data_IF_650059807453
#
_entry.id   IF_650059807453
#
_cell.length_a   1.000
_cell.length_b   1.000
_cell.length_c   1.000
_cell.angle_alpha   90.00
_cell.angle_beta   90.00
_cell.angle_gamma   90.00
#
_symmetry.space_group_name_H-M   'P 1'
#
loop_
_entity.id
_entity.type
_entity.pdbx_description
1 polymer ?
#
# COMPACT_ATOMS: atom_id res chain seq x y z
N UNK A 1 64.07 19.19 -53.02
CA UNK A 1 64.29 19.65 -50.85
C UNK A 1 62.32 18.62 -50.94
N UNK A 2 62.81 17.72 -49.51
CA UNK A 2 61.90 16.72 -49.04
C UNK A 2 60.50 17.55 -48.12
N UNK A 3 59.29 17.41 -48.55
CA UNK A 3 58.18 17.94 -47.97
C UNK A 3 57.91 16.85 -46.61
N UNK A 4 58.06 17.69 -45.38
CA UNK A 4 57.63 16.79 -44.27
C UNK A 4 55.50 17.32 -43.99
N UNK A 5 55.36 16.26 -43.76
CA UNK A 5 54.12 15.41 -43.74
C UNK A 5 53.90 15.91 -41.82
N UNK A 6 53.16 16.79 -41.08
CA UNK A 6 53.10 16.91 -40.20
C UNK A 6 51.90 16.58 -39.61
N UNK A 7 52.18 14.90 -38.78
CA UNK A 7 51.59 14.14 -37.85
C UNK A 7 50.37 14.71 -36.75
N UNK A 8 49.32 15.19 -37.28
CA UNK A 8 48.44 15.56 -36.42
C UNK A 8 47.64 15.00 -35.62
N UNK A 9 48.00 13.41 -36.00
CA UNK A 9 46.95 12.58 -35.38
C UNK A 9 46.96 11.58 -34.06
N UNK A 10 48.25 12.58 -33.49
CA UNK A 10 48.48 11.88 -31.95
C UNK A 10 48.15 12.53 -30.75
N UNK A 11 47.58 14.31 -31.07
CA UNK A 11 47.10 15.21 -30.17
C UNK A 11 46.14 14.55 -29.43
N UNK A 12 44.73 14.91 -30.29
CA UNK A 12 43.55 14.04 -30.15
C UNK A 12 43.32 12.39 -29.14
N UNK A 13 44.08 11.67 -29.56
CA UNK A 13 44.18 10.35 -28.78
C UNK A 13 44.53 10.51 -27.59
N UNK A 14 45.84 11.54 -27.00
CA UNK A 14 46.16 11.58 -25.85
C UNK A 14 44.95 12.69 -24.43
N UNK A 15 44.44 13.25 -25.22
CA UNK A 15 43.49 14.32 -24.85
C UNK A 15 42.42 13.37 -24.53
N UNK A 16 41.96 12.11 -25.44
CA UNK A 16 40.59 11.79 -24.98
C UNK A 16 40.75 10.81 -23.88
N UNK A 17 42.04 10.24 -23.31
CA UNK A 17 42.91 9.35 -22.56
C UNK A 17 42.33 10.53 -22.01
N UNK A 18 43.22 11.68 -21.78
CA UNK A 18 43.00 12.05 -19.96
C UNK A 18 42.11 12.48 -19.55
N UNK A 19 40.67 12.67 -20.71
CA UNK A 19 39.07 13.27 -19.87
C UNK A 19 38.76 12.09 -19.43
N UNK A 20 39.33 10.92 -20.00
CA UNK A 20 38.74 9.27 -18.95
C UNK A 20 39.30 8.92 -17.53
N UNK A 21 40.58 9.47 -17.39
CA UNK A 21 41.03 9.20 -16.50
C UNK A 21 40.91 10.21 -15.55
N UNK A 22 40.55 12.09 -15.61
CA UNK A 22 40.37 13.34 -15.09
C UNK A 22 39.08 12.89 -14.98
N UNK A 23 38.00 11.67 -15.41
CA UNK A 23 36.60 11.80 -14.81
C UNK A 23 36.54 10.17 -14.79
N UNK A 24 36.77 9.85 -13.94
CA UNK A 24 36.31 8.31 -13.35
C UNK A 24 34.67 8.58 -13.05
N UNK A 25 33.83 8.70 -14.40
CA UNK A 25 32.43 8.58 -14.02
C UNK A 25 32.95 7.04 -13.48
N UNK A 26 32.51 6.64 -12.00
CA UNK A 26 32.10 5.90 -11.86
C UNK A 26 30.81 5.43 -12.20
N UNK A 27 31.05 4.16 -12.86
CA UNK A 27 29.83 3.76 -13.86
C UNK A 27 29.39 3.17 -13.19
N UNK A 28 27.79 4.07 -12.43
CA UNK A 28 26.91 3.06 -10.83
C UNK A 28 26.67 1.85 -12.04
N UNK A 29 26.70 0.19 -11.59
CA UNK A 29 26.03 -0.62 -11.99
C UNK A 29 25.04 -0.80 -11.46
N UNK A 30 24.02 -1.43 -12.41
CA UNK A 30 22.84 -2.17 -11.48
C UNK A 30 22.60 -3.26 -11.58
N UNK A 31 23.72 -3.98 -11.79
CA UNK A 31 23.56 -5.51 -12.21
C UNK A 31 24.28 -6.17 -10.83
N UNK A 32 23.93 -7.24 -10.81
CA UNK A 32 25.06 -8.33 -10.10
C UNK A 32 25.15 -9.78 -10.46
N UNK A 33 26.27 -9.99 -11.07
CA UNK A 33 26.70 -11.16 -12.10
C UNK A 33 27.02 -12.62 -11.08
N UNK A 34 27.09 -13.49 -11.54
CA UNK A 34 27.12 -14.57 -10.95
C UNK A 34 29.04 -14.68 -9.95
N UNK A 35 29.60 -14.12 -10.54
CA UNK A 35 31.11 -13.97 -10.24
C UNK A 35 31.45 -12.87 -9.23
N UNK A 36 30.30 -12.08 -9.14
CA UNK A 36 30.49 -10.62 -8.41
C UNK A 36 29.81 -10.76 -6.95
N UNK A 37 30.28 -9.88 -6.18
CA UNK A 37 29.91 -9.88 -4.67
C UNK A 37 29.50 -8.47 -4.24
N UNK A 38 28.82 -8.22 -3.42
CA UNK A 38 28.52 -6.79 -2.67
C UNK A 38 29.35 -6.99 -1.39
N UNK A 39 30.19 -6.26 -0.99
CA UNK A 39 30.54 -6.24 0.63
C UNK A 39 30.19 -5.10 1.35
N UNK A 40 29.95 -5.07 2.49
CA UNK A 40 29.79 -3.75 3.43
C UNK A 40 31.34 -3.09 3.19
N UNK A 41 32.53 -3.61 3.32
CA UNK A 41 33.85 -3.52 3.23
C UNK A 41 34.00 -1.98 2.33
N UNK A 42 33.68 -3.32 1.21
CA UNK A 42 33.59 -2.51 -0.12
C UNK A 42 32.60 -1.17 -0.12
N UNK A 43 31.42 -0.94 0.04
CA UNK A 43 31.27 0.34 -0.08
C UNK A 43 30.59 0.38 -1.55
N UNK A 44 30.39 -0.65 -2.27
CA UNK A 44 29.85 -0.99 -3.38
C UNK A 44 28.13 -0.90 -2.97
N UNK A 45 27.76 -0.13 -3.96
CA UNK A 45 26.13 -0.33 -4.49
C UNK A 45 25.54 -0.60 -5.96
N UNK A 46 24.62 -1.07 -6.23
CA UNK A 46 24.08 -0.69 -7.15
C UNK A 46 22.67 0.19 -6.96
N UNK A 47 23.03 0.69 -8.41
CA UNK A 47 22.15 1.72 -8.66
C UNK A 47 21.21 1.74 -9.77
N UNK A 48 19.74 2.29 -10.09
CA UNK A 48 19.14 2.21 -11.03
C UNK A 48 19.25 3.02 -12.12
N UNK A 49 18.44 1.85 -13.23
CA UNK A 49 18.66 3.50 -14.35
C UNK A 49 18.23 4.20 -13.70
N UNK A 50 18.57 5.59 -14.22
CA UNK A 50 17.28 6.81 -13.93
C UNK A 50 17.82 7.61 -12.97
N UNK A 51 19.06 6.69 -11.81
CA UNK A 51 19.65 7.74 -10.65
C UNK A 51 18.50 7.61 -9.34
N UNK A 52 17.55 6.81 -9.40
CA UNK A 52 16.29 7.26 -8.50
C UNK A 52 16.52 6.58 -7.32
N UNK A 53 16.59 5.25 -7.76
CA UNK A 53 17.24 3.76 -6.25
C UNK A 53 18.58 3.38 -6.28
N UNK A 54 18.78 3.13 -5.13
CA UNK A 54 20.59 2.82 -4.94
C UNK A 54 20.26 1.66 -3.70
N UNK A 55 20.55 0.63 -3.50
CA UNK A 55 20.44 -0.64 -3.32
C UNK A 55 21.96 -1.20 -2.56
N UNK A 56 22.34 -1.29 -1.23
CA UNK A 56 23.43 -1.96 -0.74
C UNK A 56 23.11 -1.86 0.70
N UNK A 57 24.06 -2.15 1.95
CA UNK A 57 24.29 -1.96 3.01
C UNK A 57 24.20 -0.87 3.73
N UNK A 58 23.28 -0.78 4.95
CA UNK A 58 23.57 0.18 5.63
C UNK A 58 22.90 -0.14 7.41
N UNK A 59 23.69 0.82 8.09
CA UNK A 59 23.63 0.33 9.78
C UNK A 59 22.42 1.36 10.16
N UNK A 60 21.81 0.63 10.86
CA UNK A 60 21.18 1.41 12.08
C UNK A 60 21.67 1.41 13.60
N UNK A 61 21.60 2.73 14.18
CA UNK A 61 22.24 2.65 15.36
C UNK A 61 20.67 2.24 16.38
N UNK A 62 20.77 1.30 16.99
CA UNK A 62 19.81 1.12 18.11
C UNK A 62 20.45 1.62 19.43
N UNK A 63 20.38 3.12 19.56
CA UNK A 63 20.76 4.15 20.79
C UNK A 63 19.82 3.49 21.89
N UNK A 64 18.74 2.72 21.87
CA UNK A 64 17.15 2.35 22.55
C UNK A 64 17.83 0.84 22.45
N UNK A 65 18.67 0.10 22.18
CA UNK A 65 18.80 -1.14 21.87
C UNK A 65 18.65 -1.76 23.33
N UNK A 66 18.60 -2.48 24.26
CA UNK A 66 19.66 -3.25 25.38
C UNK A 66 20.82 -3.36 25.14
N UNK A 67 21.08 -4.21 24.51
CA UNK A 67 22.36 -4.07 23.81
C UNK A 67 23.38 -3.46 23.34
N UNK A 68 22.72 -2.24 22.68
CA UNK A 68 23.44 -0.56 22.17
C UNK A 68 24.16 -1.25 21.04
N UNK A 69 24.48 -2.45 20.24
CA UNK A 69 24.89 -3.02 19.27
C UNK A 69 24.53 -2.18 18.02
N UNK A 70 25.06 -1.92 17.22
CA UNK A 70 25.08 -1.97 15.63
C UNK A 70 24.96 -3.00 15.17
N UNK A 71 23.32 -2.72 14.22
CA UNK A 71 23.10 -4.18 13.60
C UNK A 71 23.13 -3.26 11.77
N UNK A 72 23.50 -4.62 10.79
CA UNK A 72 23.75 -3.82 9.44
C UNK A 72 22.24 -4.72 9.02
N UNK A 73 22.19 -4.24 7.33
CA UNK A 73 21.22 -4.77 6.35
C UNK A 73 21.49 -4.67 5.37
N UNK A 74 20.77 -5.31 4.46
CA UNK A 74 21.15 -4.75 3.17
C UNK A 74 18.97 -4.33 2.80
N UNK A 75 19.22 -3.08 2.21
CA UNK A 75 18.19 -2.29 1.68
C UNK A 75 18.27 -1.33 0.61
N UNK A 76 16.90 -0.64 0.26
CA UNK A 76 16.81 -0.15 -1.02
C UNK A 76 16.74 1.49 -0.39
N UNK A 77 17.13 2.40 -1.19
CA UNK A 77 16.13 3.97 -0.70
C UNK A 77 16.87 4.50 -2.02
N UNK A 78 15.71 5.60 -1.79
CA UNK A 78 16.46 7.27 -2.43
C UNK A 78 17.63 7.42 -2.64
N UNK A 79 18.27 7.95 -4.24
CA UNK A 79 19.75 7.70 -3.87
C UNK A 79 19.54 9.39 -4.05
N UNK A 80 19.95 9.64 -3.21
CA UNK A 80 20.63 11.11 -2.57
C UNK A 80 21.92 11.71 -2.02
N UNK A 81 22.08 13.13 -2.62
CA UNK A 81 23.43 13.86 -2.10
C UNK A 81 23.07 14.03 -0.50
N UNK A 82 21.97 14.31 0.02
CA UNK A 82 21.69 14.58 1.15
C UNK A 82 22.41 12.75 2.37
N UNK A 83 22.73 13.81 3.22
CA UNK A 83 23.18 12.31 4.21
C UNK A 83 21.70 11.33 4.94
N UNK A 84 20.58 12.03 4.35
CA UNK A 84 19.45 11.42 5.16
C UNK A 84 18.94 10.53 3.94
N UNK A 85 19.01 8.85 4.49
CA UNK A 85 18.58 8.17 3.38
C UNK A 85 17.25 7.92 3.73
N UNK A 86 16.16 7.41 2.38
CA UNK A 86 15.16 6.79 2.62
C UNK A 86 14.97 5.78 2.02
N UNK A 87 15.27 4.63 3.70
CA UNK A 87 14.72 3.29 2.63
C UNK A 87 13.32 3.14 2.74
N UNK A 88 13.30 2.45 1.11
CA UNK A 88 11.99 1.35 0.84
C UNK A 88 11.64 0.22 1.01
N UNK A 89 12.45 -0.60 0.64
CA UNK A 89 12.87 -2.16 1.35
C UNK A 89 14.25 -2.47 1.96
N UNK A 90 13.58 -3.45 2.69
CA UNK A 90 15.09 -4.56 3.75
C UNK A 90 15.02 -5.94 3.38
N UNK A 91 15.80 -6.56 2.88
CA UNK A 91 16.35 -8.00 2.78
C UNK A 91 15.83 -8.41 4.04
N UNK A 92 16.35 -8.43 5.32
CA UNK A 92 16.91 -8.98 6.29
C UNK A 92 16.46 -8.31 7.65
N UNK A 93 14.98 -7.42 7.67
CA UNK A 93 14.88 -6.61 8.64
C UNK A 93 14.42 -7.43 10.16
N UNK A 94 14.50 -8.77 9.96
CA UNK A 94 14.28 -9.17 11.11
C UNK A 94 15.73 -10.00 11.64
N UNK A 95 16.29 -10.36 10.54
CA UNK A 95 17.62 -11.18 10.64
C UNK A 95 19.23 -10.05 10.26
N UNK A 96 19.11 -9.15 11.25
CA UNK A 96 20.19 -8.58 11.22
C UNK A 96 21.83 -9.08 11.25
N UNK A 97 22.62 -8.51 10.62
CA UNK A 97 24.05 -8.64 11.09
C UNK A 97 24.22 -7.98 12.18
N UNK A 98 25.31 -8.66 12.73
CA UNK A 98 25.69 -8.26 13.59
C UNK A 98 27.10 -7.13 13.91
N UNK A 99 27.61 -7.52 12.46
CA UNK A 99 29.13 -7.05 12.25
C UNK A 99 29.35 -6.35 10.98
N UNK A 100 30.58 -5.73 10.66
CA UNK A 100 30.53 -5.04 9.55
C UNK A 100 30.88 -6.24 8.86
N UNK A 101 31.04 -7.37 8.35
CA UNK A 101 31.31 -8.37 7.59
C UNK A 101 30.33 -8.82 7.26
N UNK A 102 29.42 -8.62 6.15
CA UNK A 102 28.26 -9.10 5.80
C UNK A 102 28.52 -9.19 3.74
N UNK A 103 28.09 -10.30 3.13
CA UNK A 103 28.51 -10.22 1.75
C UNK A 103 27.08 -10.88 0.83
N UNK A 104 26.16 -9.85 -0.11
CA UNK A 104 25.57 -10.47 -0.42
C UNK A 104 26.34 -10.74 -2.07
N UNK A 105 25.67 -12.22 -2.35
CA UNK A 105 26.19 -12.66 -3.73
C UNK A 105 24.93 -14.04 -4.39
N UNK A 106 25.54 -14.07 -5.41
CA UNK A 106 24.28 -15.11 -6.32
C UNK A 106 24.88 -16.30 -6.14
N UNK A 107 24.30 -17.53 -5.43
CA UNK A 107 25.00 -18.97 -5.13
C UNK A 107 23.56 -19.86 -5.51
N UNK A 108 24.10 -21.05 -6.33
CA UNK A 108 23.01 -21.86 -6.92
C UNK A 108 21.65 -21.19 -7.30
N UNK A 109 21.96 -20.10 -8.12
CA UNK A 109 20.58 -19.38 -8.91
C UNK A 109 19.56 -18.73 -8.07
N UNK A 110 20.20 -18.82 -6.93
CA UNK A 110 19.76 -17.88 -5.87
C UNK A 110 20.31 -16.73 -5.34
N UNK A 111 19.99 -15.44 -4.94
CA UNK A 111 20.45 -14.43 -3.79
C UNK A 111 20.55 -14.73 -2.28
N UNK A 112 21.75 -14.86 -1.98
CA UNK A 112 22.25 -15.71 -0.84
C UNK A 112 22.90 -13.97 0.31
N UNK A 113 22.57 -13.77 1.45
CA UNK A 113 22.93 -13.09 2.37
C UNK A 113 23.98 -13.78 3.20
N UNK A 114 24.88 -13.35 3.30
CA UNK A 114 26.09 -14.27 4.00
C UNK A 114 26.60 -13.02 5.41
N UNK A 115 26.80 -14.10 6.49
CA UNK A 115 27.93 -12.82 7.73
C UNK A 115 28.55 -13.05 7.53
N UNK A 116 30.09 -13.23 8.68
CA UNK A 116 31.17 -13.27 8.86
C UNK A 116 31.60 -14.67 8.77
N UNK A 117 30.61 -15.60 9.30
CA UNK A 117 30.86 -16.94 9.51
C UNK A 117 30.93 -17.67 7.88
N UNK A 118 30.57 -16.94 7.12
CA UNK A 118 29.87 -17.43 6.06
C UNK A 118 28.50 -18.35 6.19
N UNK A 119 27.64 -17.96 6.95
CA UNK A 119 26.40 -18.07 7.48
C UNK A 119 25.34 -17.85 6.56
N UNK A 120 24.25 -18.49 5.68
CA UNK A 120 22.81 -17.52 4.96
C UNK A 120 22.59 -17.09 6.37
N UNK A 121 22.45 -15.76 6.46
CA UNK A 121 21.33 -14.69 7.28
C UNK A 121 20.19 -14.61 6.55
N UNK A 122 19.46 -14.68 5.27
CA UNK A 122 18.79 -14.56 4.35
C UNK A 122 19.06 -14.64 2.86
N UNK A 123 17.90 -15.59 2.14
CA UNK A 123 18.28 -16.17 0.98
C UNK A 123 16.94 -15.92 0.41
N UNK A 124 16.97 -15.82 -0.95
CA UNK A 124 15.68 -15.98 -1.95
C UNK A 124 15.18 -17.43 -2.23
N UNK A 125 14.37 -17.83 -1.91
CA UNK A 125 13.66 -19.21 -1.70
C UNK A 125 13.13 -19.49 -3.40
N UNK A 126 14.18 -19.45 -4.05
CA UNK A 126 13.73 -19.80 -5.79
C UNK A 126 14.05 -21.78 -5.73
N UNK A 127 12.89 -22.17 -6.47
CA UNK A 127 12.34 -23.85 -6.41
C UNK A 127 12.57 -24.03 -7.90
N UNK A 128 12.30 -23.62 -8.72
CA UNK A 128 12.12 -23.90 -9.88
C UNK A 128 13.17 -24.52 -10.68
N UNK A 129 13.58 -24.11 -12.34
CA UNK A 129 14.79 -24.64 -12.95
C UNK A 129 15.26 -23.14 -13.49
N UNK A 130 16.08 -22.43 -13.20
CA UNK A 130 16.95 -21.83 -13.46
C UNK A 130 18.04 -21.87 -14.61
N UNK A 131 18.00 -21.40 -15.74
CA UNK A 131 19.14 -21.21 -16.44
C UNK A 131 19.92 -20.15 -16.54
N UNK A 132 21.34 -20.76 -16.74
CA UNK A 132 22.77 -19.74 -16.77
C UNK A 132 22.85 -19.25 -17.86
N UNK A 133 23.15 -18.13 -17.72
CA UNK A 133 23.86 -17.48 -16.12
C UNK A 133 22.49 -16.64 -15.62
N UNK A 134 22.67 -16.31 -14.73
CA UNK A 134 21.63 -15.71 -13.85
C UNK A 134 22.15 -14.73 -13.33
N UNK A 135 21.29 -13.40 -12.95
CA UNK A 135 21.91 -12.20 -13.11
C UNK A 135 20.49 -11.45 -11.89
N UNK A 136 21.74 -10.66 -10.87
CA UNK A 136 20.09 -9.88 -10.42
C UNK A 136 20.31 -8.22 -10.55
N UNK A 137 19.84 -7.96 -10.58
CA UNK A 137 19.35 -6.41 -11.34
C UNK A 137 18.06 -5.30 -10.30
N UNK A 138 18.86 -4.27 -10.13
CA UNK A 138 17.60 -3.44 -9.59
C UNK A 138 17.60 -2.49 -10.97
N UNK A 139 16.07 -2.42 -11.28
CA UNK A 139 14.96 -1.81 -12.12
C UNK A 139 14.75 -0.35 -11.90
N UNK A 140 14.61 0.31 -12.52
CA UNK A 140 14.46 1.87 -13.15
C UNK A 140 13.01 2.35 -11.87
N UNK A 141 12.26 1.39 -11.44
CA UNK A 141 11.19 1.17 -10.81
C UNK A 141 11.35 1.21 -9.32
N UNK A 142 12.69 0.45 -8.91
CA UNK A 142 13.45 0.51 -7.78
C UNK A 142 13.09 -1.08 -7.31
N UNK A 143 12.39 -2.30 -8.22
CA UNK A 143 12.29 -3.60 -8.22
C UNK A 143 14.01 -3.90 -8.10
N UNK A 144 14.17 -4.70 -7.61
CA UNK A 144 15.09 -5.37 -7.38
C UNK A 144 15.05 -7.30 -7.66
N UNK A 145 15.34 -7.74 -8.39
CA UNK A 145 14.89 -8.74 -9.52
C UNK A 145 16.01 -9.62 -9.43
N UNK A 146 15.51 -11.21 -9.62
CA UNK A 146 16.42 -12.14 -10.02
C UNK A 146 16.27 -12.86 -11.76
N UNK A 147 17.40 -12.84 -12.28
CA UNK A 147 16.45 -12.93 -13.94
C UNK A 147 17.82 -14.17 -14.51
N UNK A 148 17.17 -14.89 -15.30
CA UNK A 148 18.14 -15.50 -16.59
C UNK A 148 18.54 -14.26 -17.75
N UNK A 149 19.85 -14.62 -17.96
CA UNK A 149 20.28 -13.18 -18.59
C UNK A 149 19.86 -13.78 -20.03
N UNK A 150 19.38 -15.05 -20.45
CA UNK A 150 19.35 -15.47 -21.86
C UNK A 150 17.69 -15.45 -22.19
N UNK A 151 16.47 -14.67 -21.54
CA UNK A 151 15.14 -14.86 -21.10
C UNK A 151 15.64 -13.28 -21.19
N UNK A 152 14.94 -12.25 -22.31
CA UNK A 152 14.80 -10.96 -22.51
C UNK A 152 13.39 -10.30 -22.28
N UNK A 153 12.46 -11.64 -21.52
CA UNK A 153 11.29 -11.30 -21.26
C UNK A 153 10.83 -10.64 -19.80
N UNK A 154 10.47 -9.18 -20.09
CA UNK A 154 10.92 -8.56 -18.41
C UNK A 154 9.22 -9.06 -17.45
N UNK A 155 8.55 -10.21 -18.01
CA UNK A 155 7.41 -10.38 -17.28
C UNK A 155 8.00 -11.90 -16.95
N UNK A 156 9.13 -12.93 -16.76
CA UNK A 156 9.81 -13.87 -16.16
C UNK A 156 10.96 -13.56 -14.97
N UNK A 157 10.46 -13.25 -14.16
CA UNK A 157 11.45 -13.05 -13.02
C UNK A 157 11.42 -14.07 -12.43
N UNK A 158 12.75 -14.90 -12.00
CA UNK A 158 12.58 -15.90 -10.62
C UNK A 158 12.41 -15.57 -9.73
N UNK A 159 12.90 -14.46 -8.92
CA UNK A 159 12.18 -13.47 -7.68
C UNK A 159 12.32 -12.42 -8.16
N UNK A 160 11.38 -11.29 -6.84
CA UNK A 160 11.46 -9.85 -7.43
C UNK A 160 11.21 -9.45 -5.64
N UNK A 161 11.68 -8.65 -5.50
CA UNK A 161 11.48 -8.23 -3.81
C UNK A 161 10.47 -6.80 -4.18
N UNK A 162 9.73 -6.78 -5.43
CA UNK A 162 8.07 -6.28 -5.34
C UNK A 162 6.74 -7.43 -4.45
N UNK A 163 7.34 -8.68 -4.89
CA UNK A 163 6.66 -9.86 -3.81
C UNK A 163 6.61 -9.42 -2.95
N UNK A 164 7.61 -9.07 -1.58
CA UNK A 164 7.73 -9.28 -0.72
C UNK A 164 8.15 -7.45 0.06
N UNK A 165 7.18 -7.02 0.15
CA UNK A 165 7.15 -5.19 0.69
C UNK A 165 7.51 -5.38 1.76
N UNK A 166 7.92 -4.62 2.22
CA UNK A 166 8.30 -4.17 3.83
C UNK A 166 7.43 -3.15 4.56
N UNK A 167 7.81 -1.57 4.59
CA UNK A 167 6.64 -0.80 5.19
C UNK A 167 6.05 -0.03 4.22
N UNK A 168 6.86 -0.08 2.98
CA UNK A 168 6.56 0.79 1.71
C UNK A 168 6.16 0.07 0.68
N UNK A 169 5.20 0.66 -0.28
CA UNK A 169 4.16 0.69 -1.70
C UNK A 169 4.58 1.74 -2.50
N UNK A 170 5.89 1.82 -3.06
CA UNK A 170 6.77 2.15 -4.49
C UNK A 170 5.68 2.19 -5.95
N UNK A 171 5.82 2.87 -6.57
CA UNK A 171 4.81 3.05 -7.89
C UNK A 171 5.28 1.62 -8.69
N UNK A 172 3.98 1.49 -9.05
CA UNK A 172 4.16 0.27 -9.88
C UNK A 172 4.05 -1.07 -9.15
N UNK A 173 4.53 -1.68 -8.08
CA UNK A 173 3.87 -2.13 -6.82
C UNK A 173 2.77 -2.86 -6.69
N UNK A 174 2.32 -4.07 -6.36
CA UNK A 174 0.83 -4.58 -6.32
C UNK A 174 1.37 -4.56 -4.93
N UNK A 175 0.09 -4.18 -4.13
CA UNK A 175 -0.85 -4.26 -2.51
C UNK A 175 -2.10 -5.14 -2.79
N UNK A 176 -1.66 -7.00 -2.12
CA UNK A 176 -2.97 -7.82 -1.98
C UNK A 176 -2.36 -9.29 -2.27
N UNK A 177 -3.24 -10.11 -2.85
CA UNK A 177 -2.96 -11.10 -3.45
C UNK A 177 -3.39 -12.22 -4.95
N UNK A 178 -2.55 -12.94 -5.05
CA UNK A 178 -3.09 -13.85 -6.19
C UNK A 178 -4.17 -14.75 -5.74
N UNK A 179 -5.29 -15.03 -6.73
CA UNK A 179 -6.22 -15.79 -6.60
C UNK A 179 -5.84 -17.41 -6.35
N UNK A 180 -5.25 -17.78 -7.22
CA UNK A 180 -4.57 -18.97 -7.07
C UNK A 180 -3.91 -19.77 -5.54
N UNK A 181 -3.52 -18.64 -4.93
CA UNK A 181 -3.26 -19.21 -3.57
C UNK A 181 -1.69 -19.19 -4.00
N UNK A 182 -0.65 -18.84 -5.07
CA UNK A 182 0.61 -19.03 -5.58
C UNK A 182 0.96 -17.57 -5.12
N UNK A 183 2.20 -17.97 -4.15
CA UNK A 183 3.26 -17.13 -3.70
C UNK A 183 2.72 -16.11 -2.88
N UNK A 184 3.08 -15.45 -1.84
CA UNK A 184 2.84 -14.65 -0.46
C UNK A 184 1.82 -13.70 -1.02
N UNK A 185 0.77 -13.22 0.44
CA UNK A 185 0.35 -12.32 0.31
C UNK A 185 1.42 -10.70 0.53
N UNK A 186 0.78 -9.36 -0.15
CA UNK A 186 1.52 -8.53 0.02
C UNK A 186 1.18 -7.62 1.01
N UNK A 187 1.60 -7.69 2.01
CA UNK A 187 1.45 -6.85 2.82
C UNK A 187 2.50 -5.37 3.43
N UNK A 188 1.88 -4.53 3.75
CA UNK A 188 2.61 -3.41 4.31
C UNK A 188 2.63 -3.98 5.92
N UNK A 189 4.20 -3.54 6.43
CA UNK A 189 4.14 -4.30 7.76
C UNK A 189 5.21 -3.07 8.34
N UNK A 190 5.33 -1.98 9.11
CA UNK A 190 5.65 -0.96 9.48
C UNK A 190 7.11 -1.79 10.57
N UNK A 191 7.98 -0.72 10.23
CA UNK A 191 8.96 -0.67 11.05
C UNK A 191 8.31 -0.58 12.73
N UNK A 192 9.34 -1.22 13.70
CA UNK A 192 9.33 -1.71 15.14
C UNK A 192 9.60 0.06 15.59
N UNK A 193 10.55 0.52 14.92
CA UNK A 193 10.68 1.95 15.66
C UNK A 193 11.25 3.03 14.44
N UNK A 194 11.23 4.28 14.17
CA UNK A 194 12.23 4.86 13.74
C UNK A 194 13.58 4.71 12.95
N UNK A 195 14.35 3.49 14.09
CA UNK A 195 16.06 3.19 14.05
C UNK A 195 16.03 2.29 14.36
N UNK A 196 14.48 0.69 14.25
CA UNK A 196 14.68 -0.45 14.21
C UNK A 196 14.05 -0.82 13.10
N UNK A 197 14.31 -1.41 12.06
CA UNK A 197 14.05 -2.06 10.55
C UNK A 197 13.03 -3.46 10.71
N UNK A 198 13.04 -4.12 12.17
CA UNK A 198 12.19 -5.10 12.29
C UNK A 198 10.80 -4.95 12.42
N UNK A 199 10.09 -6.03 11.75
CA UNK A 199 8.78 -6.09 11.99
C UNK A 199 8.53 -5.57 13.04
N UNK A 200 7.42 -4.42 13.00
CA UNK A 200 6.64 -3.71 13.73
C UNK A 200 5.64 -3.80 13.97
N UNK A 201 3.92 -3.54 14.56
CA UNK A 201 3.31 -3.94 15.56
C UNK A 201 2.07 -3.25 14.54
N UNK A 202 2.13 -2.37 13.66
CA UNK A 202 1.60 -1.97 12.85
C UNK A 202 1.36 -3.10 11.26
N UNK A 203 0.15 -3.58 10.78
CA UNK A 203 0.56 -4.24 9.14
C UNK A 203 -0.87 -3.34 8.14
N UNK A 204 -0.95 -3.54 7.22
CA UNK A 204 -1.81 -2.47 6.34
C UNK A 204 -1.96 -4.08 5.22
N UNK A 205 -3.14 -4.64 5.32
CA UNK A 205 -3.82 -5.98 4.55
C UNK A 205 -5.25 -5.85 4.22
N UNK A 206 -5.38 -6.48 2.54
CA UNK A 206 -6.16 -6.63 1.94
C UNK A 206 -6.80 -7.90 2.25
N UNK A 207 -8.23 -7.33 2.90
CA UNK A 207 -9.21 -8.19 2.67
C UNK A 207 -10.07 -8.83 2.00
N UNK A 208 -10.44 -9.95 1.45
CA UNK A 208 -10.69 -10.65 0.38
C UNK A 208 -11.78 -11.78 0.34
N UNK A 209 -11.78 -12.21 1.54
CA UNK A 209 -12.54 -13.77 2.09
C UNK A 209 -14.33 -12.86 1.70
N UNK A 210 -14.28 -11.52 1.67
CA UNK A 210 -15.70 -10.76 1.08
C UNK A 210 -15.91 -11.05 -0.35
N UNK A 211 -17.21 -10.83 -0.66
CA UNK A 211 -17.57 -10.33 -2.06
C UNK A 211 -16.98 -9.10 -2.60
N UNK A 212 -16.97 -8.36 -1.37
CA UNK A 212 -15.80 -6.65 -1.71
C UNK A 212 -14.75 -6.67 -0.87
N UNK A 213 -13.58 -6.28 -1.26
CA UNK A 213 -12.53 -6.18 -1.30
C UNK A 213 -11.68 -4.76 -0.35
N UNK A 214 -12.28 -4.62 0.86
CA UNK A 214 -11.30 -3.43 1.92
C UNK A 214 -10.17 -3.76 2.07
N UNK A 215 -9.40 -2.59 2.29
CA UNK A 215 -7.97 -2.52 3.16
C UNK A 215 -8.14 -2.72 4.62
N UNK A 216 -7.47 -2.88 5.26
CA UNK A 216 -7.78 -2.51 7.04
C UNK A 216 -5.79 -2.78 7.61
N UNK A 217 -6.23 -1.20 8.39
CA UNK A 217 -4.92 -0.91 9.26
C UNK A 217 -5.24 -1.75 10.40
N UNK A 218 -4.34 -2.91 10.74
CA UNK A 218 -4.27 -3.64 12.04
C UNK A 218 -2.96 -2.94 12.73
N UNK A 219 -3.21 -3.24 13.98
CA UNK A 219 -2.52 -2.89 15.00
C UNK A 219 -2.49 -4.50 15.78
N UNK A 220 -2.04 -5.10 15.43
CA UNK A 220 -1.54 -6.66 15.81
C UNK A 220 -2.79 -7.59 15.16
N UNK A 221 -3.48 -8.05 16.07
CA UNK A 221 -4.96 -8.67 15.32
C UNK A 221 -5.89 -7.64 15.18
N UNK A 222 -5.98 -6.60 16.08
CA UNK A 222 -6.55 -5.22 16.29
C UNK A 222 -7.03 -4.40 15.00
N UNK A 223 -8.02 -4.23 14.44
CA UNK A 223 -8.79 -3.57 13.12
C UNK A 223 -8.88 -1.77 14.18
N UNK A 224 -8.23 -0.85 13.59
CA UNK A 224 -7.55 0.52 13.54
C UNK A 224 -8.47 1.16 12.76
N UNK A 225 -8.39 0.85 11.03
CA UNK A 225 -8.69 1.66 10.16
C UNK A 225 -9.28 0.34 9.14
N UNK A 226 -10.34 1.09 8.45
CA UNK A 226 -10.48 0.38 7.29
C UNK A 226 -10.73 1.30 6.67
N UNK A 227 -10.11 1.28 5.19
CA UNK A 227 -10.55 1.65 4.05
C UNK A 227 -11.76 1.73 3.41
N UNK A 228 -12.10 1.41 3.03
CA UNK A 228 -13.89 0.82 2.69
C UNK A 228 -13.67 0.10 1.20
N UNK A 229 -14.70 -0.42 0.60
CA UNK A 229 -14.42 -0.93 -0.28
C UNK A 229 -14.19 -0.33 -1.47
N UNK A 230 -13.95 -0.84 -2.71
CA UNK A 230 -12.98 -0.04 -4.41
C UNK A 230 -14.72 0.43 -5.04
N UNK A 231 -14.95 1.21 -4.92
CA UNK A 231 -15.96 1.67 -5.81
C UNK A 231 -16.06 1.98 -7.90
N UNK A 232 -15.15 1.46 -7.92
CA UNK A 232 -14.67 2.42 -9.60
C UNK A 232 -13.84 3.17 -9.64
N UNK A 233 -13.98 4.20 -9.07
CA UNK A 233 -12.46 5.29 -8.74
C UNK A 233 -11.82 5.53 -7.70
N UNK A 234 -11.95 4.95 -6.45
CA UNK A 234 -11.24 5.24 -5.23
C UNK A 234 -11.93 4.05 -4.26
N UNK A 235 -11.06 4.11 -2.98
CA UNK A 235 -11.47 3.09 -1.86
C UNK A 235 -12.57 4.24 -1.33
N UNK A 236 -14.07 3.70 -1.14
CA UNK A 236 -14.93 4.78 -0.52
C UNK A 236 -14.68 5.34 0.57
N UNK A 237 -14.02 5.15 1.76
CA UNK A 237 -13.29 5.46 2.84
C UNK A 237 -12.24 6.78 2.30
N UNK A 238 -11.68 6.66 1.44
CA UNK A 238 -10.46 7.36 1.21
C UNK A 238 -11.08 8.76 -0.40
N UNK A 239 -11.49 9.66 0.31
CA UNK A 239 -12.48 10.83 -0.47
C UNK A 239 -11.25 11.76 -1.70
N UNK A 240 -10.54 11.68 -0.67
CA UNK A 240 -9.32 12.47 -1.06
C UNK A 240 -8.42 11.68 -2.45
N UNK A 241 -8.19 10.58 -2.84
CA UNK A 241 -7.97 9.96 -3.18
C UNK A 241 -8.38 10.68 -4.93
N UNK A 242 -9.46 11.35 -4.87
CA UNK A 242 -9.54 12.28 -6.32
C UNK A 242 -8.96 13.58 -6.09
N UNK A 243 -8.48 13.97 -5.41
CA UNK A 243 -7.20 15.13 -4.96
C UNK A 243 -5.85 14.73 -6.04
N UNK A 244 -5.70 13.75 -6.36
CA UNK A 244 -4.07 13.35 -6.07
C UNK A 244 -3.89 13.33 -8.08
N UNK A 245 -3.97 14.38 -8.69
CA UNK A 245 -3.71 14.56 -10.10
C UNK A 245 -2.35 13.98 -10.58
N UNK A 246 -1.83 13.81 -9.51
CA UNK A 246 -0.04 13.08 -10.03
C UNK A 246 -0.40 11.87 -9.85
N UNK A 247 -1.50 10.96 -9.14
CA UNK A 247 -1.22 9.43 -9.23
C UNK A 247 -2.41 8.90 -9.87
N UNK A 248 -2.10 7.87 -10.72
CA UNK A 248 -3.01 6.94 -11.25
C UNK A 248 -3.18 5.89 -10.89
N UNK A 249 -4.52 5.70 -10.41
CA UNK A 249 -4.61 4.54 -9.48
C UNK A 249 -5.16 3.22 -10.36
N UNK A 250 -4.76 2.30 -9.62
CA UNK A 250 -5.17 0.99 -10.09
C UNK A 250 -5.90 0.10 -9.19
N UNK A 251 -7.12 -0.21 -9.11
CA UNK A 251 -7.54 -1.42 -8.35
C UNK A 251 -7.69 -2.62 -9.52
N UNK A 252 -7.23 -3.96 -9.44
CA UNK A 252 -7.01 -5.01 -10.09
C UNK A 252 -8.01 -6.61 -9.28
N UNK A 253 -8.67 -6.64 -10.38
CA UNK A 253 -9.65 -7.58 -9.39
C UNK A 253 -10.42 -8.52 -10.90
N UNK A 254 -9.54 -9.52 -11.19
CA UNK A 254 -9.45 -10.15 -12.12
C UNK A 254 -9.62 -11.65 -11.61
N UNK A 255 -9.24 -12.80 -13.19
CA UNK A 255 -8.77 -14.62 -12.19
C UNK A 255 -7.70 -14.84 -11.37
N UNK A 256 -6.86 -13.88 -11.55
CA UNK A 256 -5.11 -13.95 -11.39
C UNK A 256 -5.34 -13.71 -10.20
N UNK A 257 -5.86 -12.14 -9.88
CA UNK A 257 -4.82 -11.19 -8.58
C UNK A 257 -6.22 -10.59 -8.01
N UNK A 258 -6.12 -10.44 -6.55
CA UNK A 258 -7.03 -8.99 -6.54
C UNK A 258 -5.52 -7.92 -5.87
N UNK A 259 -5.69 -6.80 -6.21
CA UNK A 259 -4.64 -5.72 -5.75
C UNK A 259 -5.16 -4.25 -6.39
N UNK A 260 -4.12 -3.30 -5.35
CA UNK A 260 -4.11 -2.58 -5.33
C UNK A 260 -2.68 -1.79 -5.87
N UNK A 261 -2.47 -1.19 -7.22
CA UNK A 261 -1.09 -0.37 -7.58
C UNK A 261 -1.57 1.07 -8.15
N UNK A 262 -0.28 1.87 -8.19
CA UNK A 262 -0.30 3.21 -8.65
C UNK A 262 0.84 2.89 -9.17
N UNK A 263 0.45 4.40 -10.13
CA UNK A 263 1.25 4.97 -10.89
C UNK A 263 1.79 6.35 -10.41
N UNK A 264 2.75 6.94 -10.84
CA UNK A 264 2.63 8.70 -10.73
C UNK A 264 3.57 9.40 -11.97
N UNK A 265 2.80 10.26 -12.13
CA UNK A 265 2.75 11.19 -13.58
C UNK A 265 4.29 11.98 -13.90
N UNK A 266 5.35 11.06 -14.26
CA UNK A 266 6.62 11.30 -14.38
C UNK A 266 6.75 13.11 -14.89
N UNK A 267 5.87 13.66 -15.58
CA UNK A 267 6.07 15.45 -15.37
C UNK A 267 6.18 15.42 -14.21
N UNK A 268 7.30 16.55 -14.64
CA UNK A 268 7.77 17.54 -13.08
C UNK A 268 8.83 16.64 -11.83
N UNK A 269 9.33 15.60 -12.43
CA UNK A 269 9.90 14.47 -11.23
C UNK A 269 9.20 14.52 -10.03
N UNK A 270 7.91 14.26 -9.71
CA UNK A 270 7.58 13.82 -8.40
C UNK A 270 7.57 12.27 -8.07
N UNK A 271 8.08 12.35 -7.13
CA UNK A 271 8.34 10.78 -6.23
C UNK A 271 6.98 10.68 -5.15
N UNK A 272 6.73 9.55 -5.21
CA UNK A 272 5.28 9.50 -4.77
C UNK A 272 5.79 7.83 -3.79
N UNK A 273 5.10 7.49 -2.37
CA UNK A 273 4.90 6.22 -2.05
C UNK A 273 3.97 6.41 -0.87
N UNK A 274 3.56 5.31 -0.40
CA UNK A 274 2.92 5.00 0.65
C UNK A 274 3.50 4.22 1.44
N UNK A 275 3.51 4.40 3.04
CA UNK A 275 4.10 4.12 4.55
C UNK A 275 3.59 3.49 5.39
N UNK A 276 3.84 2.68 5.80
CA UNK A 276 3.48 2.10 6.97
C UNK A 276 4.14 2.44 8.51
N UNK A 277 3.61 3.97 8.39
CA UNK A 277 4.47 4.48 9.49
C UNK A 277 4.46 3.71 11.13
N UNK A 278 5.89 3.47 11.85
CA UNK A 278 5.93 2.80 13.44
C UNK A 278 4.97 3.57 14.02
N UNK A 279 4.26 4.49 13.71
CA UNK A 279 2.61 5.05 14.75
C UNK A 279 1.85 4.50 14.41
N UNK A 280 1.71 3.72 13.46
CA UNK A 280 0.60 3.28 13.27
C UNK A 280 -0.50 4.42 11.99
N UNK A 281 -0.24 4.95 11.31
CA UNK A 281 -0.22 5.91 10.12
C UNK A 281 0.05 5.21 8.61
N UNK A 282 -0.82 4.90 7.71
CA UNK A 282 -0.77 5.11 6.58
C UNK A 282 -0.15 6.69 5.93
N UNK A 283 0.89 6.69 5.36
CA UNK A 283 1.26 7.75 5.14
C UNK A 283 1.25 7.54 3.63
N UNK A 284 0.76 8.96 2.53
CA UNK A 284 1.18 9.28 1.65
C UNK A 284 2.02 10.21 1.53
N UNK A 285 3.44 10.18 1.24
CA UNK A 285 4.29 11.28 1.33
C UNK A 285 4.61 11.28 -0.42
N UNK A 286 4.72 12.32 -0.86
CA UNK A 286 5.09 12.80 -1.68
C UNK A 286 6.09 14.49 -1.82
N UNK A 287 7.09 14.17 -2.59
CA UNK A 287 7.80 14.54 -3.35
C UNK A 287 8.46 15.19 -4.36
N UNK A 288 9.45 16.29 -4.49
CA UNK A 288 9.97 17.15 -5.60
C UNK A 288 11.72 17.25 -5.04
N UNK A 289 12.31 17.68 -6.32
CA UNK A 289 13.51 18.59 -5.98
C UNK A 289 13.01 19.76 -5.05
N UNK A 290 12.17 20.56 -5.39
CA UNK A 290 11.73 21.68 -4.57
C UNK A 290 10.81 21.68 -3.29
N UNK A 291 10.23 20.65 -3.26
CA UNK A 291 9.52 20.51 -2.00
C UNK A 291 9.95 18.80 -1.45
N UNK A 292 10.50 18.91 -0.17
CA UNK A 292 11.45 18.14 0.80
C UNK A 292 9.99 17.10 0.90
N UNK A 293 10.99 15.67 1.48
CA UNK A 293 9.76 14.62 1.72
C UNK A 293 9.23 14.89 3.61
N UNK A 294 10.09 15.65 3.95
CA UNK A 294 9.11 15.80 5.26
C UNK A 294 7.57 16.59 5.49
N UNK A 295 7.43 17.02 3.87
CA UNK A 295 6.05 17.60 3.72
C UNK A 295 5.43 16.61 3.48
N UNK A 296 4.69 15.61 4.61
CA UNK A 296 3.84 14.77 4.36
C UNK A 296 2.43 15.28 3.84
N UNK A 297 2.02 14.82 2.65
CA UNK A 297 0.40 14.96 2.01
C UNK A 297 -0.95 14.52 3.24
N UNK A 298 -0.56 13.50 3.26
CA UNK A 298 -1.83 12.91 3.74
C UNK A 298 -1.41 11.51 4.33
N UNK A 299 -2.25 11.12 5.82
CA UNK A 299 -2.29 10.27 6.48
C UNK A 299 -3.89 9.67 6.77
N UNK A 300 -3.89 8.04 7.00
CA UNK A 300 -4.87 7.45 7.64
C UNK A 300 -4.80 6.29 8.72
N UNK A 301 -5.45 6.51 9.38
CA UNK A 301 -6.70 7.73 9.40
C UNK A 301 -6.40 9.07 9.95
N UNK A 302 -7.38 9.55 9.27
CA UNK A 302 -7.33 11.34 9.64
C UNK A 302 -7.72 11.80 10.65
N UNK A 303 -9.24 11.36 10.79
CA UNK A 303 -9.49 12.11 11.95
C UNK A 303 -10.01 11.20 13.02
N UNK A 304 -10.89 11.43 13.64
CA UNK A 304 -11.34 10.25 15.14
C UNK A 304 -11.94 9.40 14.44
N UNK A 305 -13.21 10.03 13.32
CA UNK A 305 -14.42 9.05 12.73
C UNK A 305 -14.28 8.02 11.44
N UNK A 306 -12.65 8.26 11.19
CA UNK A 306 -12.18 6.67 10.39
C UNK A 306 -11.70 5.98 10.94
N UNK A 307 -11.22 6.13 12.56
CA UNK A 307 -10.73 4.86 13.45
C UNK A 307 -12.17 3.56 13.46
N UNK A 308 -11.66 2.60 13.50
CA UNK A 308 -12.61 1.81 13.05
C UNK A 308 -13.76 1.46 14.14
N UNK A 309 -15.12 1.31 13.94
CA UNK A 309 -16.27 0.97 14.64
C UNK A 309 -16.23 2.09 15.92
N UNK A 310 -16.06 4.01 15.82
CA UNK A 310 -15.99 4.72 16.58
C UNK A 310 -17.67 4.84 17.03
N UNK A 311 -18.45 4.83 15.98
CA UNK A 311 -19.93 4.55 16.74
C UNK A 311 -20.52 3.62 16.37
N UNK A 312 -21.45 2.70 17.17
CA UNK A 312 -21.58 1.08 17.16
C UNK A 312 -23.29 1.11 16.06
N UNK A 313 -23.25 -0.03 15.89
CA UNK A 313 -24.37 -0.53 15.14
C UNK A 313 -25.35 0.54 14.64
N UNK A 314 -25.81 0.70 13.65
CA UNK A 314 -26.58 1.84 12.92
C UNK A 314 -26.42 3.16 13.32
N UNK A 315 -25.38 4.04 14.10
CA UNK A 315 -24.80 5.06 14.10
C UNK A 315 -23.63 5.52 12.61
N UNK A 316 -23.96 6.51 12.62
CA UNK A 316 -22.83 7.10 11.45
C UNK A 316 -21.81 7.95 12.19
N UNK A 317 -20.51 8.07 12.46
CA UNK A 317 -19.70 9.25 12.44
C UNK A 317 -19.97 10.45 11.76
N UNK A 318 -19.90 11.21 12.20
CA UNK A 318 -19.62 13.09 11.57
C UNK A 318 -19.15 14.15 12.60
N UNK A 319 -17.73 14.27 11.68
CA UNK A 319 -17.21 15.64 12.67
C UNK A 319 -17.38 16.97 12.70
N UNK A 320 -18.89 16.63 11.96
CA UNK A 320 -19.27 18.72 12.30
C UNK A 320 -20.53 18.61 12.84
N UNK A 321 -20.98 17.09 14.00
CA UNK A 321 -22.15 17.27 14.87
C UNK A 321 -21.36 17.02 16.45
N UNK A 322 -21.87 17.39 17.42
CA UNK A 322 -21.40 17.16 18.94
C UNK A 322 -22.72 16.36 19.40
N UNK A 323 -22.68 15.46 19.84
CA UNK A 323 -21.81 14.32 19.72
C UNK A 323 -21.44 13.90 18.18
N UNK A 324 -20.32 13.27 18.22
CA UNK A 324 -20.22 12.88 16.92
C UNK A 324 -20.77 11.76 16.17
N UNK A 325 -21.03 10.88 16.85
CA UNK A 325 -21.87 9.63 16.60
C UNK A 325 -23.79 10.14 16.62
N UNK A 326 -24.23 9.71 15.04
CA UNK A 326 -25.47 10.15 15.02
C UNK A 326 -26.11 8.74 14.72
N UNK A 327 -27.29 8.64 15.57
CA UNK A 327 -28.21 7.41 15.07
C UNK A 327 -28.70 7.93 13.52
N UNK A 328 -29.03 6.89 12.47
CA UNK A 328 -29.75 7.09 11.44
C UNK A 328 -31.47 7.57 11.40
N UNK A 329 -31.84 8.21 10.47
CA UNK A 329 -32.93 9.02 10.88
C UNK A 329 -34.04 7.29 10.84
N UNK A 330 -34.72 7.73 11.76
CA UNK A 330 -35.35 6.60 12.00
C UNK A 330 -35.17 5.75 13.42
N UNK A 331 -34.45 5.44 13.39
CA UNK A 331 -33.66 5.23 14.69
C UNK A 331 -33.17 5.80 15.87
N UNK A 332 -32.96 5.22 16.93
CA UNK A 332 -32.96 5.82 18.09
C UNK A 332 -31.71 5.19 19.10
N UNK A 333 -31.40 5.68 19.77
CA UNK A 333 -30.36 5.09 20.49
C UNK A 333 -30.70 3.96 21.45
N UNK A 334 -29.68 2.61 21.57
CA UNK A 334 -29.80 1.33 22.23
C UNK A 334 -30.22 1.64 23.39
N UNK A 335 -29.24 2.11 23.83
CA UNK A 335 -29.44 2.82 25.70
C UNK A 335 -29.29 4.16 25.64
N UNK A 336 -30.45 5.33 25.75
CA UNK A 336 -29.93 6.70 26.09
C UNK A 336 -29.39 7.05 26.97
N UNK A 337 -29.40 6.70 27.97
CA UNK A 337 -28.52 6.87 29.50
C UNK A 337 -26.93 6.63 29.48
N UNK A 338 -26.56 5.78 28.61
CA UNK A 338 -25.13 5.14 27.84
C UNK A 338 -24.57 6.74 26.67
N UNK A 339 -25.90 6.54 25.82
CA UNK A 339 -25.09 7.76 24.87
C UNK A 339 -25.39 9.38 25.50
N UNK A 340 -25.59 9.67 25.94
CA UNK A 340 -25.70 11.11 27.15
C UNK A 340 -24.28 10.51 27.93
N UNK A 341 -23.81 9.75 28.24
CA UNK A 341 -22.65 9.68 28.85
C UNK A 341 -21.46 10.06 28.18
N UNK A 342 -21.71 10.17 26.24
CA UNK A 342 -21.22 10.15 25.52
C UNK A 342 -20.50 8.32 25.07
N UNK A 343 -20.95 7.50 25.55
CA UNK A 343 -20.88 6.07 24.84
C UNK A 343 -22.09 5.42 24.16
N UNK A 344 -21.34 5.75 23.03
CA UNK A 344 -22.29 5.09 21.78
C UNK A 344 -22.21 3.82 21.41
N UNK A 345 -21.34 3.08 22.24
CA UNK A 345 -20.77 1.90 21.64
C UNK A 345 -21.92 1.04 21.70
N UNK A 346 -22.71 1.02 22.19
CA UNK A 346 -23.99 0.15 22.11
C UNK A 346 -24.87 0.29 20.75
N UNK A 347 -24.85 1.50 19.63
CA UNK A 347 -25.15 1.70 18.59
C UNK A 347 -26.51 2.37 18.89
N UNK A 348 -27.64 2.02 17.60
CA UNK A 348 -28.93 2.31 17.45
C UNK A 348 -29.76 1.23 17.56
N UNK A 349 -30.77 1.27 17.48
CA UNK A 349 -32.24 0.41 16.93
C UNK A 349 -33.23 1.65 15.94
N UNK A 350 -33.89 0.60 15.41
CA UNK A 350 -35.12 1.39 14.74
C UNK A 350 -36.41 1.84 15.93
N UNK A 351 -36.65 3.00 15.52
CA UNK A 351 -37.94 3.28 16.33
C UNK A 351 -38.97 2.58 15.94
N UNK A 352 -39.31 1.84 14.80
CA UNK A 352 -40.48 1.48 14.55
C UNK A 352 -39.65 0.24 13.88
N UNK A 353 -40.84 -1.29 13.85
CA UNK A 353 -40.59 -2.54 13.47
C UNK A 353 -40.78 -2.60 11.91
N UNK A 354 -40.17 -3.04 11.14
CA UNK A 354 -39.98 -3.12 10.14
C UNK A 354 -41.28 -3.93 9.84
N UNK A 355 -42.32 -3.96 8.53
CA UNK A 355 -43.07 -4.92 7.97
C UNK A 355 -42.97 -5.78 7.15
N UNK A 356 -41.70 -5.57 6.60
CA UNK A 356 -41.33 -6.68 5.68
C UNK A 356 -41.97 -5.84 3.99
N UNK A 357 -41.55 -6.26 2.72
CA UNK A 357 -42.37 -5.94 1.69
C UNK A 357 -42.49 -4.56 1.51
N UNK A 358 -43.57 -4.16 0.80
CA UNK A 358 -44.02 -2.91 0.54
C UNK A 358 -44.44 -1.92 1.69
N UNK A 359 -44.59 -2.63 2.66
CA UNK A 359 -44.63 -1.47 3.70
C UNK A 359 -43.35 -0.92 4.68
N UNK A 360 -42.33 -1.27 3.83
CA UNK A 360 -40.86 -0.71 4.30
C UNK A 360 -40.54 0.40 3.26
N UNK A 361 -39.62 1.50 3.53
CA UNK A 361 -39.43 2.12 2.94
C UNK A 361 -37.29 2.41 2.76
N UNK A 362 -36.91 3.17 1.89
CA UNK A 362 -35.52 3.74 2.34
C UNK A 362 -35.45 4.86 2.10
N UNK A 363 -34.30 5.45 3.32
CA UNK A 363 -33.63 6.44 3.54
C UNK A 363 -32.26 6.40 2.46
N UNK A 364 -32.36 7.56 2.10
CA UNK A 364 -31.46 7.82 1.26
C UNK A 364 -30.42 8.68 2.22
N UNK A 365 -29.48 8.54 2.25
CA UNK A 365 -27.66 8.47 3.20
C UNK A 365 -26.85 9.15 1.98
N UNK A 366 -26.52 10.20 2.08
CA UNK A 366 -25.68 10.94 1.14
C UNK A 366 -24.46 11.08 1.56
N UNK A 367 -23.33 11.00 0.61
CA UNK A 367 -21.69 11.15 1.12
C UNK A 367 -21.54 10.15 2.47
N UNK A 368 -21.71 8.96 2.30
CA UNK A 368 -21.54 8.19 3.24
C UNK A 368 -20.41 7.26 2.64
N UNK A 369 -19.49 6.67 3.66
CA UNK A 369 -18.45 5.90 3.96
C UNK A 369 -19.49 4.71 4.10
N UNK A 370 -19.35 3.70 2.98
CA UNK A 370 -20.40 2.61 3.11
C UNK A 370 -20.14 1.67 4.34
N UNK A 371 -20.80 0.57 4.82
CA UNK A 371 -20.89 -0.05 6.02
C UNK A 371 -19.71 -1.02 5.65
N UNK A 372 -19.43 -1.85 6.80
CA UNK A 372 -18.11 -2.75 6.35
C UNK A 372 -19.11 -3.82 5.62
N UNK A 373 -18.39 -4.53 4.95
CA UNK A 373 -18.93 -5.76 3.96
C UNK A 373 -18.93 -7.11 4.14
N UNK A 374 -18.63 -7.31 5.47
CA UNK A 374 -18.15 -8.98 5.55
C UNK A 374 -19.63 -9.72 5.69
N UNK A 375 -21.15 -9.29 5.49
CA UNK A 375 -22.23 -9.22 5.61
C UNK A 375 -23.05 -8.85 4.32
N UNK A 376 -22.40 -8.52 3.70
CA UNK A 376 -22.59 -8.06 2.04
C UNK A 376 -22.81 -8.61 1.03
N UNK A 377 -24.33 -9.16 0.29
CA UNK A 377 -23.96 -9.78 -0.61
C UNK A 377 -23.81 -8.90 -1.71
N UNK A 378 -23.46 -9.48 -3.30
CA UNK A 378 -22.57 -8.56 -4.36
C UNK A 378 -23.87 -8.91 -5.59
N UNK A 379 -24.11 -8.10 -6.48
CA UNK A 379 -24.75 -8.33 -7.77
C UNK A 379 -23.56 -7.62 -8.75
N UNK A 380 -23.15 -7.91 -9.55
CA UNK A 380 -22.75 -6.97 -10.74
C UNK A 380 -23.43 -6.87 -11.86
N UNK A 381 -24.79 -7.05 -12.02
CA UNK A 381 -25.13 -7.42 -13.01
C UNK A 381 -26.75 -5.98 -13.03
N UNK A 382 -26.61 -6.06 -12.13
CA UNK A 382 -28.08 -5.69 -12.01
C UNK A 382 -27.79 -4.39 -11.36
N UNK A 383 -29.00 -2.87 -11.84
CA UNK A 383 -28.48 -2.03 -11.52
C UNK A 383 -29.40 -1.77 -10.02
N UNK A 384 -29.19 0.27 -9.60
CA UNK A 384 -30.10 0.50 -8.52
C UNK A 384 -31.52 0.14 -8.31
N UNK A 385 -32.29 0.32 -9.19
CA UNK A 385 -33.85 -0.18 -9.44
C UNK A 385 -34.14 -1.17 -8.83
N UNK A 386 -33.67 -2.60 -9.53
CA UNK A 386 -33.71 -4.06 -9.05
C UNK A 386 -32.94 -4.60 -8.10
N UNK A 387 -31.97 -3.77 -7.59
CA UNK A 387 -31.43 -4.11 -6.17
C UNK A 387 -32.01 -3.51 -5.20
N UNK A 388 -33.57 -2.21 -5.13
CA UNK A 388 -34.01 -1.61 -4.61
C UNK A 388 -35.21 -2.90 -4.58
N UNK A 389 -35.51 -3.05 -5.40
CA UNK A 389 -36.67 -4.24 -5.42
C UNK A 389 -36.05 -6.01 -4.99
N UNK A 390 -35.22 -5.80 -4.66
CA UNK A 390 -34.23 -7.09 -4.45
C UNK A 390 -34.38 -6.99 -3.01
N UNK A 391 -33.75 -5.78 -2.06
CA UNK A 391 -34.05 -5.42 -0.70
C UNK A 391 -35.36 -5.27 -0.58
N UNK A 392 -36.20 -5.11 -1.33
CA UNK A 392 -37.34 -5.01 -0.65
C UNK A 392 -38.36 -6.78 -0.30
N UNK A 393 -37.89 -7.43 -0.95
CA UNK A 393 -38.37 -8.60 -1.05
C UNK A 393 -38.07 -9.72 0.30
N UNK A 394 -36.17 -9.08 0.20
CA UNK A 394 -35.70 -9.84 1.15
C UNK A 394 -36.17 -8.97 2.57
N UNK A 395 -36.11 -10.18 3.78
CA UNK A 395 -37.20 -9.24 5.27
C UNK A 395 -35.53 -9.48 5.53
N UNK A 396 -34.73 -9.59 5.00
CA UNK A 396 -33.40 -9.89 6.25
C UNK A 396 -32.38 -8.59 5.89
N UNK A 397 -32.99 -7.89 4.68
CA UNK A 397 -31.95 -6.97 3.57
C UNK A 397 -32.43 -5.54 5.06
N UNK A 398 -30.94 -5.03 5.10
CA UNK A 398 -31.02 -3.97 6.27
C UNK A 398 -30.48 -2.56 5.23
N UNK A 399 -29.96 -2.93 4.43
CA UNK A 399 -29.63 -1.73 3.12
C UNK A 399 -29.42 -1.82 2.01
N UNK A 400 -29.03 -0.78 0.86
CA UNK A 400 -28.32 -1.02 -0.60
C UNK A 400 -27.91 -0.30 -0.96
N UNK A 401 -26.50 -0.34 -1.47
CA UNK A 401 -25.87 0.83 -2.19
C UNK A 401 -25.18 0.05 -4.04
N UNK A 402 -25.08 1.25 -4.88
CA UNK A 402 -24.28 1.10 -6.18
C UNK A 402 -22.86 0.18 -5.20
N UNK A 403 -22.84 -0.67 -6.52
CA UNK A 403 -20.93 -1.13 -6.06
C UNK A 403 -20.59 0.17 -6.79
N UNK A 404 -20.37 0.28 -7.87
CA UNK A 404 -19.44 1.63 -8.80
C UNK A 404 -20.00 2.44 -8.82
N UNK A 405 -19.75 3.78 -8.85
CA UNK A 405 -20.10 4.94 -8.67
C UNK A 405 -19.77 5.38 -10.49
N UNK A 406 -18.99 4.95 -11.65
CA UNK A 406 -18.54 5.43 -12.53
C UNK A 406 -20.50 5.47 -13.49
N UNK A 407 -20.15 6.25 -14.83
CA UNK A 407 -21.73 6.50 -15.18
C UNK A 407 -23.08 6.49 -14.87
N UNK A 408 -23.12 6.56 -13.84
CA UNK A 408 -24.32 7.14 -12.91
C UNK A 408 -24.51 5.96 -12.16
N UNK A 409 -23.94 5.26 -12.20
CA UNK A 409 -23.56 3.74 -11.15
C UNK A 409 -24.06 2.34 -11.58
N UNK A 410 -23.23 1.54 -10.97
CA UNK A 410 -23.88 0.17 -11.66
C UNK A 410 -23.66 -1.18 -10.05
N UNK A 411 -23.96 -2.17 -10.67
CA UNK A 411 -24.40 -3.27 -9.62
C UNK A 411 -24.57 -2.99 -8.51
N UNK A 412 -24.77 -3.83 -7.39
CA UNK A 412 -25.75 -3.76 -6.75
C UNK A 412 -25.18 -4.09 -4.67
N UNK A 413 -24.77 -3.45 -4.22
CA UNK A 413 -24.38 -4.51 -2.72
C UNK A 413 -25.81 -3.92 -1.57
N UNK A 414 -25.76 -5.10 -1.01
CA UNK A 414 -26.78 -5.78 0.06
C UNK A 414 -26.56 -5.75 1.31
N UNK A 415 -26.80 -5.40 2.46
CA UNK A 415 -26.39 -5.83 3.75
C UNK A 415 -27.53 -6.34 4.52
N UNK A 416 -27.48 -7.73 5.07
CA UNK A 416 -28.01 -8.46 5.45
C UNK A 416 -28.19 -8.10 7.08
N UNK A 417 -27.23 -7.89 7.83
CA UNK A 417 -26.82 -7.58 8.77
C UNK A 417 -27.16 -6.17 9.98
N UNK A 418 -26.14 -6.07 11.21
CA UNK A 418 -25.91 -4.56 11.27
C UNK A 418 -24.86 -3.64 10.31
N UNK A 419 -25.69 -2.73 10.23
CA UNK A 419 -24.84 -1.68 9.22
C UNK A 419 -23.61 -0.88 10.12
N UNK A 420 -22.01 -1.55 10.61
CA UNK A 420 -21.15 -1.21 10.92
C UNK A 420 -19.98 -0.17 10.06
N UNK A 421 -19.64 0.59 11.07
CA UNK A 421 -18.33 1.29 10.93
C UNK A 421 -18.97 3.04 9.61
N UNK A 422 -19.95 3.07 9.59
CA UNK A 422 -20.14 4.13 8.80
C UNK A 422 -19.64 5.64 9.73
N UNK A 423 -19.08 6.43 8.49
CA UNK A 423 -18.84 7.76 8.50
C UNK A 423 -19.64 9.09 7.45
N UNK A 424 -19.97 10.04 7.49
CA UNK A 424 -20.25 11.07 6.65
C UNK A 424 -18.91 11.59 6.05
N UNK A 425 -19.27 12.00 5.14
CA UNK A 425 -17.93 13.44 4.33
C UNK A 425 -18.93 14.42 4.03
N UNK A 426 -18.28 15.45 3.99
CA UNK A 426 -18.43 16.71 3.67
C UNK A 426 -18.94 16.85 1.76
N UNK A 427 -17.64 15.84 1.15
CA UNK A 427 -17.51 16.22 -0.31
C UNK A 427 -16.94 14.26 -0.52
N UNK A 428 -17.64 13.96 -1.18
CA UNK A 428 -17.74 12.46 -1.81
C UNK A 428 -18.32 11.60 -1.19
N UNK A 429 -17.94 10.83 -0.83
CA UNK A 429 -18.68 9.44 0.03
C UNK A 429 -19.57 8.87 -1.50
N UNK A 430 -20.26 8.38 -1.27
CA UNK A 430 -21.25 7.61 -2.00
C UNK A 430 -23.06 7.72 -1.04
N UNK A 431 -23.95 7.35 -1.86
CA UNK A 431 -25.42 6.90 -1.16
C UNK A 431 -25.61 5.08 -1.04
N UNK A 432 -26.02 5.44 0.46
CA UNK A 432 -26.37 4.21 1.18
C UNK A 432 -27.85 4.51 1.21
N UNK A 433 -28.87 3.51 0.91
CA UNK A 433 -30.29 3.32 1.15
C UNK A 433 -30.61 2.13 2.24
N UNK A 434 -30.95 3.14 3.27
CA UNK A 434 -30.92 2.23 4.87
C UNK A 434 -32.93 1.90 4.33
N UNK A 435 -32.97 0.53 5.05
CA UNK A 435 -34.37 0.08 5.41
C UNK A 435 -34.80 0.31 6.39
N UNK A 436 -35.68 1.44 6.34
CA UNK A 436 -36.76 1.73 7.49
C UNK A 436 -38.39 1.51 7.14
N UNK A 437 -39.10 1.77 8.45
CA UNK A 437 -40.64 2.00 8.24
C UNK A 437 -41.03 2.83 7.50
N UNK A 438 -42.16 2.60 7.04
CA UNK A 438 -42.54 3.71 5.89
C UNK A 438 -42.97 4.78 6.35
N UNK A 439 -43.90 4.90 8.35
CA UNK A 439 -43.95 5.45 8.78
C UNK A 439 -42.73 6.60 9.55
N UNK A 440 -41.39 6.17 9.20
CA UNK A 440 -40.14 7.12 9.75
C UNK A 440 -39.83 7.84 8.38
N UNK A 441 -40.66 7.82 7.53
CA UNK A 441 -40.05 8.52 5.91
C UNK A 441 -40.68 9.88 5.88
N UNK A 442 -42.13 9.90 6.96
CA UNK A 442 -42.79 11.30 6.71
C UNK A 442 -41.68 12.33 7.44
N UNK A 443 -41.88 13.70 6.86
CA UNK A 443 -41.48 14.67 7.47
C UNK A 443 -42.06 14.43 8.72
N UNK A 444 -41.31 14.76 10.06
CA UNK A 444 -42.01 15.21 11.06
C UNK A 444 -42.20 17.01 11.24
#
# INVERSE_FOLDING_TARGET
>A
MRGVIPNYHHSYTLFFFVILVLFPHVFSTNTLSPNEALTISSNKTLVSPGDVFELGFFKTTTRNSPDGTDRWYLGIWYKTTSGHRTYVWVANRDNALHNSMGTLKISHASLVLLDHSNTPVWSTNFTGVAHLPVTAELLANGNFVLRDSKTNDLDRFMWQSFDYPVDTLLPEMKLGRNRNGSGNEKILTSWKSPTDPSSGDYSFILETEGFLHEFYLLNNEFKVYRTGPWNGVRFNGIPKMQNWSYIGNSFIDNNEEVAYSFQVNNNHNIHTRFRMSSTGYLQVITWTKKVPQRNMFWSFPEDTCDLYKVCGPYAYCDMHTSPTCNCIKGFVPKNAGRWDLRDMSGGCVRSSKLSCGEGDGFLRMSQMKLPETSEAVVDKRIGLKECREKCVRDCNCTGYANMDIMNGGSGCVMWTGELDDMRKYNAGGQDLYVKVAAASLVPS
#
